data_IF_246028572031
#
_entry.id   IF_246028572031
#
_cell.length_a   1.000
_cell.length_b   1.000
_cell.length_c   1.000
_cell.angle_alpha   90.00
_cell.angle_beta   90.00
_cell.angle_gamma   90.00
#
_symmetry.space_group_name_H-M   'P 1'
#
loop_
_entity.id
_entity.type
_entity.pdbx_description
1 polymer ?
#
# COMPACT_ATOMS: atom_id res chain seq x y z
N UNK A 1 0.50 23.21 0.53
CA UNK A 1 0.61 22.45 1.80
C UNK A 1 1.02 21.31 1.75
N UNK A 2 2.02 21.23 2.10
CA UNK A 2 2.47 19.44 2.04
C UNK A 2 1.90 18.69 3.36
N UNK A 3 1.02 17.81 3.30
CA UNK A 3 0.46 17.29 4.37
C UNK A 3 1.44 16.10 4.73
N UNK A 4 2.09 15.99 5.41
CA UNK A 4 2.29 14.49 6.31
C UNK A 4 1.56 13.41 6.69
N UNK A 5 2.13 12.39 5.53
CA UNK A 5 1.42 11.17 5.48
C UNK A 5 2.15 9.83 5.34
N UNK A 6 1.46 9.25 6.10
CA UNK A 6 1.85 8.00 7.33
C UNK A 6 1.42 7.49 8.35
N UNK A 7 1.75 6.50 8.94
CA UNK A 7 1.41 5.93 10.47
C UNK A 7 2.01 7.44 11.28
N UNK A 8 3.28 7.29 11.43
CA UNK A 8 3.79 8.22 12.00
C UNK A 8 3.38 9.99 11.61
N UNK A 9 3.84 10.05 10.62
CA UNK A 9 3.20 11.38 9.92
C UNK A 9 4.50 12.23 9.93
N UNK A 10 6.12 11.76 9.92
CA UNK A 10 6.96 12.27 9.93
C UNK A 10 7.81 12.92 8.77
N UNK A 11 6.90 12.77 7.30
CA UNK A 11 7.69 12.97 6.53
C UNK A 11 9.09 12.06 5.82
N UNK A 12 9.15 10.73 6.85
CA UNK A 12 10.26 10.04 6.76
C UNK A 12 9.86 9.04 5.82
N UNK A 13 8.86 9.14 6.04
CA UNK A 13 8.21 7.69 5.73
C UNK A 13 7.79 7.50 4.32
N UNK A 14 8.61 6.33 3.80
CA UNK A 14 7.90 5.94 2.48
C UNK A 14 6.45 5.35 1.38
N UNK A 15 5.84 6.44 0.82
CA UNK A 15 4.59 5.44 0.29
C UNK A 15 4.89 5.14 -0.94
N UNK A 16 4.10 4.18 -0.72
CA UNK A 16 4.18 3.23 -2.76
C UNK A 16 3.09 3.44 -3.49
N UNK A 17 1.79 2.03 -2.51
CA UNK A 17 0.63 1.72 -2.72
C UNK A 17 -0.26 2.04 -1.84
N UNK A 18 -1.29 2.72 -2.20
CA UNK A 18 -2.86 2.80 -1.31
C UNK A 18 -3.87 2.29 -2.14
N UNK A 19 -5.06 2.14 -1.38
CA UNK A 19 -6.29 1.00 -2.23
C UNK A 19 -7.24 1.31 -1.16
N UNK A 20 -8.48 1.86 -1.57
CA UNK A 20 -9.85 2.21 -0.97
C UNK A 20 -10.94 0.54 -0.93
N UNK A 21 -11.45 0.06 -0.27
CA UNK A 21 -12.10 -1.16 -0.31
C UNK A 21 -13.34 -0.31 -1.24
N UNK A 22 -13.66 -0.85 -2.34
CA UNK A 22 -14.73 -0.33 -3.37
C UNK A 22 -16.45 -0.24 -2.51
N UNK A 23 -16.02 -0.49 -1.63
CA UNK A 23 -17.43 -0.36 -0.81
C UNK A 23 -18.01 -0.03 0.39
N UNK A 24 -16.69 0.07 1.31
CA UNK A 24 -16.58 0.80 2.58
C UNK A 24 -15.72 1.47 2.84
N UNK A 25 -15.16 1.93 4.00
CA UNK A 25 -14.21 3.33 4.06
C UNK A 25 -12.93 2.34 4.83
N UNK A 26 -12.75 1.68 4.70
CA UNK A 26 -11.55 0.96 5.30
C UNK A 26 -10.62 1.15 3.72
N UNK A 27 -9.17 0.51 4.19
CA UNK A 27 -8.15 0.58 3.31
C UNK A 27 -6.92 0.03 3.45
N UNK A 28 -6.31 -0.50 2.40
CA UNK A 28 -4.98 -0.83 2.55
C UNK A 28 -4.09 0.01 2.25
N UNK A 29 -2.44 0.23 2.38
CA UNK A 29 -1.54 0.82 1.90
C UNK A 29 -0.22 0.29 2.04
N UNK A 30 0.71 0.69 1.46
CA UNK A 30 2.16 0.26 1.69
C UNK A 30 2.94 1.30 2.28
N UNK A 31 3.60 0.90 3.30
CA UNK A 31 4.57 2.23 4.13
C UNK A 31 5.50 1.16 4.26
N UNK A 32 7.28 1.97 4.18
CA UNK A 32 8.62 1.26 4.66
C UNK A 32 8.69 0.02 4.67
N UNK A 33 8.54 -0.60 3.51
CA UNK A 33 8.88 -2.28 3.25
C UNK A 33 7.39 -3.44 3.80
N UNK A 34 6.27 -2.63 4.35
CA UNK A 34 5.05 -3.57 4.74
C UNK A 34 3.54 -3.03 4.55
N UNK A 35 2.79 -4.30 4.53
CA UNK A 35 1.58 -3.81 3.93
C UNK A 35 0.50 -3.26 5.22
N UNK A 36 -0.39 -2.32 5.85
CA UNK A 36 -0.85 -2.15 6.49
C UNK A 36 -2.32 -2.45 6.17
N UNK A 37 -3.43 -2.13 6.72
CA UNK A 37 -4.78 -2.38 6.63
C UNK A 37 -5.38 -1.55 7.87
N UNK A 38 -6.05 -0.52 7.28
CA UNK A 38 -7.02 0.41 8.10
C UNK A 38 -8.46 0.09 8.17
N UNK A 39 -9.07 0.14 9.40
CA UNK A 39 -10.36 -0.19 9.53
C UNK A 39 -11.16 1.22 8.77
N UNK A 40 -10.74 1.90 8.94
CA UNK A 40 -11.31 3.10 8.90
C UNK A 40 -10.27 4.72 8.36
N UNK A 41 -11.01 5.34 7.31
CA UNK A 41 -10.18 6.82 7.45
C UNK A 41 -10.11 7.71 8.69
N UNK A 42 -11.04 7.17 9.86
CA UNK A 42 -10.95 7.60 10.61
C UNK A 42 -9.83 6.84 11.68
N UNK A 43 -10.15 6.07 11.32
CA UNK A 43 -9.21 4.80 12.56
C UNK A 43 -7.84 5.62 12.95
N UNK A 44 -7.46 6.01 14.13
CA UNK A 44 -6.31 5.85 14.62
C UNK A 44 -5.46 5.02 14.70
N UNK A 45 -5.00 3.91 14.62
CA UNK A 45 -4.37 2.65 14.11
C UNK A 45 -4.62 2.01 12.96
N UNK A 46 -3.83 1.38 12.02
CA UNK A 46 -4.02 0.66 11.10
C UNK A 46 -2.81 -0.99 11.61
N UNK A 47 -3.33 -1.85 10.99
CA UNK A 47 -2.57 -3.14 11.27
C UNK A 47 -1.62 -3.81 10.25
N UNK A 48 -0.42 -3.80 10.33
CA UNK A 48 0.29 -4.99 9.86
C UNK A 48 -0.04 -5.93 9.36
N UNK A 49 -0.64 -6.58 7.88
CA UNK A 49 -0.71 -7.63 7.32
C UNK A 49 0.23 -8.26 6.50
N UNK A 50 1.37 -7.64 6.50
CA UNK A 50 2.63 -8.94 5.89
C UNK A 50 3.46 -9.16 6.81
N UNK A 51 4.10 -10.50 6.82
CA UNK A 51 5.58 -10.53 7.60
C UNK A 51 6.64 -10.71 6.31
N UNK A 52 7.71 -9.85 6.81
CA UNK A 52 8.91 -9.44 6.23
C UNK A 52 9.53 -8.20 6.64
N UNK A 53 10.46 -7.90 5.95
CA UNK A 53 11.54 -6.76 6.24
C UNK A 53 12.08 -5.83 4.76
N UNK A 54 12.77 -4.66 4.61
CA UNK A 54 12.62 -3.85 3.35
C UNK A 54 12.71 -4.42 2.23
N UNK A 55 13.30 -5.50 1.96
CA UNK A 55 13.68 -6.12 1.09
C UNK A 55 12.26 -7.35 0.08
N UNK A 56 11.21 -7.33 0.98
CA UNK A 56 10.33 -8.28 0.96
C UNK A 56 8.86 -7.73 0.01
N UNK A 57 8.97 -7.99 -1.06
CA UNK A 57 8.05 -7.61 -2.12
C UNK A 57 6.75 -8.29 -2.00
N UNK A 58 6.17 -8.49 -0.89
CA UNK A 58 5.19 -9.44 -0.74
C UNK A 58 3.87 -8.26 -0.97
N UNK A 59 2.96 -7.96 -2.21
CA UNK A 59 1.96 -7.29 -2.52
C UNK A 59 2.20 -6.16 -3.34
N UNK A 60 3.22 -5.57 -3.25
CA UNK A 60 3.79 -4.47 -4.25
C UNK A 60 4.55 -5.54 -5.74
N UNK A 61 3.39 -5.78 -6.49
CA UNK A 61 4.07 -6.26 -7.89
C UNK A 61 4.99 -5.96 -8.31
N UNK A 62 6.18 -6.43 -8.16
CA UNK A 62 7.04 -6.14 -9.36
C UNK A 62 6.64 -5.84 -10.62
N UNK A 63 7.26 -4.46 -11.36
CA UNK A 63 6.63 -3.96 -12.49
C UNK A 63 6.24 -5.13 -13.99
N UNK A 64 7.03 -6.04 -13.01
CA UNK A 64 7.03 -7.24 -14.31
C UNK A 64 5.72 -7.76 -14.91
N UNK A 65 5.11 -8.13 -13.98
CA UNK A 65 3.56 -8.66 -14.22
C UNK A 65 2.37 -7.96 -14.82
N UNK A 66 2.63 -6.30 -15.18
CA UNK A 66 1.79 -5.89 -16.07
C UNK A 66 2.17 -5.91 -17.64
N UNK A 67 3.61 -6.23 -17.91
CA UNK A 67 4.09 -6.32 -19.20
C UNK A 67 3.94 -7.88 -19.72
N UNK A 68 3.97 -8.67 -18.88
CA UNK A 68 3.98 -10.30 -19.88
C UNK A 68 2.65 -10.79 -19.66
N UNK A 69 1.83 -10.69 -18.46
CA UNK A 69 0.27 -11.36 -18.13
C UNK A 69 -0.83 -10.56 -18.48
N UNK A 70 -0.52 -9.16 -18.31
CA UNK A 70 -1.83 -8.38 -19.36
C UNK A 70 -1.79 -7.23 -20.24
N UNK A 71 -0.40 -7.63 -20.57
CA UNK A 71 -0.29 -6.43 -21.66
C UNK A 71 -0.14 -7.34 -23.18
N UNK A 72 -0.60 -8.68 -22.86
CA UNK A 72 -0.75 -9.67 -24.46
C UNK A 72 -2.26 -9.63 -25.17
N UNK A 73 -3.21 -9.21 -24.60
CA UNK A 73 -4.47 -9.24 -24.66
C UNK A 73 -5.05 -7.41 -24.71
N UNK A 74 -3.59 -7.07 -25.94
CA UNK A 74 -4.74 -5.61 -26.76
C UNK A 74 -3.96 -5.84 -27.85
N UNK A 75 -5.37 -6.75 -28.98
CA UNK A 75 -5.17 -6.50 -30.31
C UNK A 75 -4.47 -5.91 -31.17
#
# INVERSE_FOLDING_TARGET
ITYKVGIAKTDEETQRIFKWNPVDNDYIFWQDGHLYYSESAESATSVRISNGGPNWEHGIFDWLYEEEIFGRDSS
#
